data_IF_908283804602
#
_entry.id   IF_908283804602
#
_cell.length_a   1.000
_cell.length_b   1.000
_cell.length_c   1.000
_cell.angle_alpha   90.00
_cell.angle_beta   90.00
_cell.angle_gamma   90.00
#
_symmetry.space_group_name_H-M   'P 1'
#
loop_
_entity.id
_entity.type
_entity.pdbx_description
1 polymer ?
#
# COMPACT_ATOMS: atom_id res chain seq x y z
N UNK A 1 -24.32 1.49 21.58
CA UNK A 1 -23.18 1.41 22.30
C UNK A 1 -22.33 2.21 21.25
N UNK A 2 -21.97 3.47 22.35
CA UNK A 2 -21.12 5.01 22.13
C UNK A 2 -19.70 4.75 21.49
N UNK A 3 -19.48 4.35 20.01
CA UNK A 3 -18.43 4.27 19.43
C UNK A 3 -17.20 5.51 19.73
N UNK A 4 -16.05 5.30 20.65
CA UNK A 4 -15.11 6.53 21.30
C UNK A 4 -14.62 7.70 20.43
N UNK A 5 -15.41 8.16 19.55
CA UNK A 5 -14.35 9.22 18.61
C UNK A 5 -13.62 10.03 19.35
N UNK A 6 -12.16 9.50 19.40
CA UNK A 6 -11.13 10.18 19.65
C UNK A 6 -10.78 11.34 18.23
N UNK A 7 -10.95 12.04 19.36
CA UNK A 7 -10.37 13.70 18.28
C UNK A 7 -9.34 14.07 18.53
N UNK A 8 -8.48 14.16 17.48
CA UNK A 8 -7.25 14.67 17.42
C UNK A 8 -6.92 15.91 16.99
N UNK A 9 -7.40 16.91 17.76
CA UNK A 9 -7.20 18.73 17.28
C UNK A 9 -5.56 18.63 16.60
N UNK A 10 -5.65 19.40 15.14
CA UNK A 10 -4.60 19.85 15.14
C UNK A 10 -4.53 21.37 14.38
N UNK A 11 -4.46 22.21 15.30
CA UNK A 11 -3.94 23.84 15.17
C UNK A 11 -4.94 24.97 13.91
N UNK A 12 -6.03 24.35 13.21
CA UNK A 12 -6.22 25.08 12.12
C UNK A 12 -7.78 24.89 12.38
N UNK A 13 -8.63 25.24 13.04
CA UNK A 13 -10.25 25.35 13.49
C UNK A 13 -11.56 24.55 12.63
N UNK A 14 -10.67 23.32 11.85
CA UNK A 14 -11.69 22.49 11.95
C UNK A 14 -11.79 21.07 12.29
N UNK A 15 -12.37 21.14 13.11
CA UNK A 15 -12.70 19.94 13.58
C UNK A 15 -13.08 18.61 12.65
N UNK A 16 -12.57 17.97 12.01
CA UNK A 16 -12.97 16.95 11.14
C UNK A 16 -12.73 15.55 11.50
N UNK A 17 -14.58 15.68 12.31
CA UNK A 17 -14.48 14.12 12.77
C UNK A 17 -14.67 13.02 12.31
N UNK A 18 -13.34 12.60 12.33
CA UNK A 18 -13.34 10.87 11.92
C UNK A 18 -14.31 9.37 12.39
N UNK A 19 -15.11 9.29 11.31
CA UNK A 19 -15.80 8.20 11.52
C UNK A 19 -14.59 6.86 11.83
N UNK A 20 -14.90 6.59 12.88
CA UNK A 20 -13.84 5.27 13.18
C UNK A 20 -14.04 3.83 11.88
N UNK A 21 -15.15 4.09 11.70
CA UNK A 21 -15.67 2.93 10.34
C UNK A 21 -15.44 3.58 9.16
N UNK A 22 -15.49 4.64 8.74
CA UNK A 22 -14.67 5.09 7.69
C UNK A 22 -13.29 4.76 7.23
N UNK A 23 -12.48 4.97 8.70
CA UNK A 23 -11.26 5.31 8.59
C UNK A 23 -10.94 3.54 8.27
N UNK A 24 -11.17 3.06 9.33
CA UNK A 24 -10.99 1.31 8.97
C UNK A 24 -11.44 0.74 7.75
N UNK A 25 -12.51 1.14 7.23
CA UNK A 25 -12.81 0.84 5.94
C UNK A 25 -11.62 1.24 4.70
N UNK A 26 -11.23 2.23 5.12
CA UNK A 26 -10.57 2.88 4.37
C UNK A 26 -8.96 1.82 4.17
N UNK A 27 -9.10 1.83 5.41
CA UNK A 27 -7.22 0.99 5.55
C UNK A 27 -7.34 0.07 5.36
N UNK A 28 -8.24 -0.68 5.36
CA UNK A 28 -8.60 -2.48 4.32
C UNK A 28 -9.05 -2.28 2.97
N UNK A 29 -9.12 -1.40 2.36
CA UNK A 29 -9.63 -1.29 0.79
C UNK A 29 -8.03 -0.58 0.56
N UNK A 30 -6.58 0.26 1.10
CA UNK A 30 -5.61 0.06 0.95
C UNK A 30 -4.68 -1.02 1.37
N UNK A 31 -5.21 -1.86 2.22
CA UNK A 31 -4.46 -2.97 2.33
C UNK A 31 -4.46 -3.92 1.16
N UNK A 32 -5.75 -4.08 0.41
CA UNK A 32 -6.18 -5.04 -0.38
C UNK A 32 -5.35 -4.40 -1.72
N UNK A 33 -5.16 -3.31 -1.84
CA UNK A 33 -4.81 -2.76 -3.00
C UNK A 33 -3.25 -2.66 -2.92
N UNK A 34 -2.27 -2.78 -1.54
CA UNK A 34 -1.06 -3.23 -1.53
C UNK A 34 -0.54 -4.72 -1.47
N UNK A 35 -1.70 -5.26 -1.31
CA UNK A 35 -1.37 -7.14 -1.69
C UNK A 35 -1.62 -7.62 -3.08
N UNK A 36 -2.84 -7.00 -3.94
CA UNK A 36 -2.57 -7.30 -5.21
C UNK A 36 -1.93 -6.32 -5.84
N UNK A 37 -1.19 -5.67 -5.65
CA UNK A 37 0.08 -4.64 -6.50
C UNK A 37 1.27 -5.50 -5.91
N UNK A 38 1.24 -6.16 -5.22
CA UNK A 38 2.68 -6.91 -4.22
C UNK A 38 2.50 -8.21 -5.25
N UNK A 39 1.41 -9.06 -5.28
CA UNK A 39 1.49 -9.86 -6.41
C UNK A 39 1.57 -10.06 -7.63
N UNK A 40 0.69 -8.78 -8.62
CA UNK A 40 1.02 -8.38 -9.49
C UNK A 40 2.25 -8.03 -9.86
N UNK A 41 3.67 -6.83 -9.17
CA UNK A 41 4.70 -6.75 -9.80
C UNK A 41 5.48 -8.07 -9.35
N UNK A 42 5.13 -8.86 -8.21
CA UNK A 42 5.73 -9.84 -8.18
C UNK A 42 5.70 -10.87 -9.41
N UNK A 43 4.76 -11.08 -9.69
CA UNK A 43 4.77 -11.50 -10.92
C UNK A 43 5.54 -11.38 -11.91
N UNK A 44 5.08 -10.30 -12.39
CA UNK A 44 6.14 -9.61 -13.39
C UNK A 44 7.28 -9.02 -13.58
N UNK A 45 7.75 -9.13 -12.57
CA UNK A 45 9.51 -9.51 -11.72
C UNK A 45 9.74 -10.61 -11.92
N UNK A 46 8.95 -11.82 -12.01
CA UNK A 46 9.55 -13.13 -11.75
C UNK A 46 9.24 -13.73 -13.53
N UNK A 47 8.19 -13.28 -14.04
CA UNK A 47 7.82 -13.10 -15.55
C UNK A 47 9.29 -12.49 -16.83
N UNK A 48 9.52 -11.41 -16.40
CA UNK A 48 10.91 -10.90 -16.52
C UNK A 48 12.17 -11.34 -16.68
N UNK A 49 12.13 -12.27 -15.59
CA UNK A 49 13.69 -13.08 -15.61
C UNK A 49 14.65 -12.00 -14.34
N UNK A 50 14.06 -10.68 -13.61
CA UNK A 50 15.20 -9.89 -13.33
C UNK A 50 15.72 -10.58 -11.78
N UNK A 51 16.92 -10.23 -12.23
CA UNK A 51 17.80 -10.32 -10.98
C UNK A 51 17.65 -9.81 -9.61
N UNK A 52 18.20 -10.42 -8.74
CA UNK A 52 17.95 -9.85 -7.50
C UNK A 52 17.70 -8.61 -6.61
N UNK A 53 18.98 -7.64 -7.73
CA UNK A 53 19.03 -6.17 -6.96
C UNK A 53 18.19 -5.63 -8.02
N UNK A 54 17.93 -6.18 -9.57
CA UNK A 54 16.84 -5.35 -10.35
C UNK A 54 15.32 -5.20 -10.00
N UNK A 55 14.84 -6.73 -8.98
CA UNK A 55 13.62 -7.04 -8.62
C UNK A 55 13.66 -6.47 -7.16
N UNK A 56 14.20 -5.87 -6.69
CA UNK A 56 14.13 -5.11 -5.63
C UNK A 56 14.27 -3.61 -5.72
N UNK A 57 14.76 -3.01 -6.51
CA UNK A 57 14.46 -1.75 -7.43
C UNK A 57 13.02 -1.82 -8.07
N UNK A 58 12.35 -2.76 -8.94
CA UNK A 58 11.25 -2.81 -9.16
C UNK A 58 10.10 -2.98 -7.87
N UNK A 59 10.61 -3.72 -6.84
CA UNK A 59 9.78 -3.67 -5.74
C UNK A 59 9.39 -2.49 -4.93
N UNK A 60 10.19 -1.86 -4.76
CA UNK A 60 10.74 -0.23 -4.33
C UNK A 60 9.95 0.86 -5.50
N UNK A 61 10.07 0.84 -7.07
CA UNK A 61 9.15 1.46 -7.60
C UNK A 61 7.34 1.22 -7.73
N UNK A 62 7.14 -0.27 -7.27
CA UNK A 62 5.78 -0.83 -7.32
C UNK A 62 5.24 0.12 -6.47
N UNK A 63 5.72 0.04 -5.09
CA UNK A 63 5.73 0.95 -3.45
C UNK A 63 5.42 2.07 -3.51
N UNK A 64 6.49 2.92 -4.39
CA UNK A 64 6.52 3.88 -4.90
C UNK A 64 4.88 4.80 -5.60
N UNK A 65 4.70 3.47 -6.74
CA UNK A 65 3.58 3.87 -7.89
C UNK A 65 2.64 3.42 -7.36
N UNK A 66 2.31 2.84 -6.31
CA UNK A 66 1.11 2.36 -5.27
C UNK A 66 0.70 3.95 -4.55
N UNK A 67 2.32 4.34 -4.26
CA UNK A 67 1.84 5.73 -3.00
C UNK A 67 1.24 6.90 -3.73
N UNK A 68 1.85 7.00 -5.26
CA UNK A 68 1.74 8.47 -6.08
C UNK A 68 -0.01 8.07 -6.89
N UNK A 69 -0.36 6.62 -7.00
CA UNK A 69 -1.37 6.60 -7.35
C UNK A 69 -2.43 6.85 -6.79
N UNK A 70 -2.36 6.03 -5.18
CA UNK A 70 -3.20 6.36 -3.81
C UNK A 70 -3.19 8.07 -4.05
N UNK A 71 -1.88 8.94 -4.06
CA UNK A 71 -1.74 10.19 -3.93
C UNK A 71 -2.38 11.24 -4.97
N UNK A 72 -2.59 10.67 -6.55
CA UNK A 72 -4.13 11.23 -6.94
C UNK A 72 -5.45 10.63 -6.93
N UNK A 73 -5.71 9.66 -6.16
CA UNK A 73 -7.13 9.11 -6.15
C UNK A 73 -7.77 9.97 -5.18
N UNK A 74 -7.07 10.32 -4.06
CA UNK A 74 -7.55 10.91 -2.96
C UNK A 74 -7.25 12.59 -3.64
N UNK A 75 -6.90 12.91 -4.10
CA UNK A 75 -7.56 14.62 -4.69
C UNK A 75 -6.48 15.79 -4.02
N UNK A 76 -7.30 17.08 -4.02
CA UNK A 76 -7.01 17.76 -2.55
C UNK A 76 -7.42 17.73 -1.40
N UNK A 77 -8.00 16.94 -1.22
CA UNK A 77 -8.73 16.44 0.32
C UNK A 77 -8.18 15.67 1.06
N UNK A 78 -6.66 14.88 0.95
CA UNK A 78 -5.96 14.17 1.71
C UNK A 78 -5.72 14.38 2.87
N UNK A 79 -5.99 15.73 3.33
CA UNK A 79 -5.88 15.73 5.07
C UNK A 79 -7.17 15.55 5.68
N UNK A 80 -8.65 15.45 4.86
CA UNK A 80 -9.97 14.69 5.05
C UNK A 80 -10.14 13.27 5.19
N UNK A 81 -8.93 12.44 4.37
CA UNK A 81 -9.20 11.20 4.26
C UNK A 81 -8.27 10.00 5.30
N UNK A 82 -6.76 10.79 5.35
CA UNK A 82 -5.90 9.87 5.89
C UNK A 82 -5.17 10.96 7.06
N UNK A 83 -4.99 9.90 8.01
CA UNK A 83 -4.12 10.79 9.59
C UNK A 83 -2.70 10.98 9.16
N UNK A 84 -1.95 9.63 8.28
CA UNK A 84 -0.68 10.51 8.31
C UNK A 84 -0.23 10.03 6.88
N UNK A 85 0.74 10.94 5.80
CA UNK A 85 1.16 9.80 4.77
C UNK A 85 2.14 9.26 4.72
N UNK A 86 2.88 9.36 6.04
CA UNK A 86 4.45 8.65 6.29
C UNK A 86 3.50 6.78 6.98
N UNK A 87 2.15 6.74 7.53
CA UNK A 87 1.98 5.76 8.44
C UNK A 87 0.98 4.76 7.18
N UNK A 88 0.56 5.49 5.62
CA UNK A 88 0.41 4.87 4.73
C UNK A 88 1.49 4.04 3.93
N UNK A 89 2.80 4.40 4.19
CA UNK A 89 3.97 3.88 3.77
C UNK A 89 4.67 2.97 4.19
N UNK A 90 4.57 3.43 5.04
CA UNK A 90 5.26 2.35 6.66
C UNK A 90 4.30 1.14 6.86
N UNK A 91 2.31 1.39 7.33
CA UNK A 91 2.07 0.55 7.52
C UNK A 91 1.69 -0.67 6.39
N UNK A 92 2.49 -2.36 6.51
CA UNK A 92 2.68 -3.20 5.66
C UNK A 92 3.25 -3.25 4.18
N UNK A 93 4.47 -2.51 4.72
CA UNK A 93 5.57 -2.80 3.91
C UNK A 93 6.56 -4.56 4.00
N UNK A 94 5.96 -4.73 5.04
CA UNK A 94 6.81 -6.06 5.08
C UNK A 94 6.14 -7.26 4.81
N UNK A 95 4.43 -6.99 5.06
CA UNK A 95 3.84 -7.68 4.54
C UNK A 95 3.40 -7.98 2.82
N UNK A 96 3.81 -7.07 2.16
CA UNK A 96 3.84 -6.98 1.12
C UNK A 96 5.30 -7.93 0.16
N UNK A 97 6.15 -7.37 1.29
CA UNK A 97 7.32 -7.79 0.30
C UNK A 97 7.20 -9.40 0.38
N UNK A 98 6.69 -9.79 1.25
CA UNK A 98 6.58 -11.31 1.41
C UNK A 98 5.60 -11.92 -0.01
N UNK A 99 4.81 -11.19 0.06
CA UNK A 99 4.37 -12.11 -1.13
C UNK A 99 4.36 -11.50 -2.47
N UNK A 100 5.33 -10.20 -2.71
CA UNK A 100 6.50 -10.21 -3.55
C UNK A 100 7.29 -11.20 -3.75
N UNK A 101 8.00 -11.65 -3.39
CA UNK A 101 8.95 -12.75 -3.27
C UNK A 101 7.89 -13.93 -3.18
N UNK A 102 7.10 -14.31 -3.30
CA UNK A 102 6.89 -15.38 -2.91
C UNK A 102 6.15 -15.73 -4.67
N UNK A 103 5.48 -14.64 -5.40
CA UNK A 103 5.05 -14.24 -6.57
C UNK A 103 6.17 -14.53 -7.69
N UNK A 104 7.21 -13.55 -7.04
CA UNK A 104 8.61 -13.64 -8.16
C UNK A 104 9.21 -14.69 -8.34
N UNK A 105 9.50 -15.45 -7.51
CA UNK A 105 10.11 -16.55 -7.02
C UNK A 105 9.24 -18.27 -8.14
N UNK A 106 8.08 -17.98 -7.66
CA UNK A 106 7.41 -19.12 -8.37
C UNK A 106 6.76 -18.76 -9.07
N UNK A 107 6.82 -17.43 -10.12
CA UNK A 107 7.49 -17.34 -11.75
C UNK A 107 8.42 -17.59 -12.58
N UNK A 108 9.34 -17.10 -11.81
CA UNK A 108 10.76 -17.34 -11.97
C UNK A 108 11.00 -18.56 -12.16
N UNK A 109 10.59 -19.56 -11.42
CA UNK A 109 10.39 -21.11 -11.58
C UNK A 109 9.91 -21.67 -12.64
N UNK A 110 8.47 -20.99 -12.85
CA UNK A 110 7.37 -21.58 -13.93
C UNK A 110 8.53 -21.04 -15.49
N UNK A 111 8.97 -20.20 -15.70
CA UNK A 111 9.03 -19.98 -17.09
C UNK A 111 10.95 -20.01 -17.09
N UNK A 112 11.37 -19.97 -16.30
CA UNK A 112 12.76 -19.75 -16.53
C UNK A 112 13.58 -21.68 -16.04
N UNK A 113 12.90 -22.32 -15.07
CA UNK A 113 13.76 -23.55 -14.60
C UNK A 113 12.68 -24.23 -15.22
N UNK A 114 11.51 -24.47 -15.84
CA UNK A 114 10.57 -25.36 -16.37
C UNK A 114 10.18 -24.60 -17.80
#
# INVERSE_FOLDING_TARGET
>A
MLGKIKTKQEKSGEIVAYSETAVANNAAVVEYCKISMAALSGGTAGLLGLTVLYGFVFYVFAVFGLWAMLLMKAGGQWRKYFISRRHLLTSGFFGGLCTYVLFWTFLYGMVHVY
#
